data_IF_713040855123
#
_entry.id   IF_713040855123
#
_cell.length_a   1.000
_cell.length_b   1.000
_cell.length_c   1.000
_cell.angle_alpha   90.00
_cell.angle_beta   90.00
_cell.angle_gamma   90.00
#
_symmetry.space_group_name_H-M   'P 1'
#
loop_
_entity.id
_entity.type
_entity.pdbx_description
1 polymer ?
#
# COMPACT_ATOMS: atom_id res chain seq x y z
N UNK A 1 -32.58 4.67 1.29
CA UNK A 1 -32.04 4.11 2.39
C UNK A 1 -32.07 2.58 2.85
N UNK A 2 -32.79 1.62 2.09
CA UNK A 2 -33.28 0.64 2.62
C UNK A 2 -32.03 -0.30 2.58
N UNK A 3 -30.87 -0.74 2.24
CA UNK A 3 -29.91 -1.86 1.88
C UNK A 3 -28.70 -1.53 2.89
N UNK A 4 -28.05 -0.48 3.02
CA UNK A 4 -26.78 0.30 3.77
C UNK A 4 -27.28 1.22 4.84
N UNK A 5 -27.34 0.94 6.51
CA UNK A 5 -27.90 2.00 7.10
C UNK A 5 -26.65 3.05 7.08
N UNK A 6 -25.40 2.47 7.03
CA UNK A 6 -24.21 3.80 7.17
C UNK A 6 -23.25 3.59 5.87
N UNK A 7 -22.89 4.77 5.40
CA UNK A 7 -21.78 5.05 4.25
C UNK A 7 -20.81 4.10 4.05
N UNK A 8 -20.14 3.45 5.23
CA UNK A 8 -19.32 2.08 5.38
C UNK A 8 -19.58 0.87 4.90
N UNK A 9 -21.01 0.70 5.45
CA UNK A 9 -21.54 -0.61 4.59
C UNK A 9 -21.65 -0.73 3.75
N UNK A 10 -22.41 0.52 2.68
CA UNK A 10 -22.18 0.22 1.50
C UNK A 10 -20.88 0.80 0.55
N UNK A 11 -19.67 1.03 1.18
CA UNK A 11 -18.73 1.26 0.64
C UNK A 11 -17.67 -0.41 0.92
N UNK A 12 -17.96 -0.87 2.06
CA UNK A 12 -17.35 -2.28 2.23
C UNK A 12 -18.28 -2.94 1.15
N UNK A 13 -19.70 -2.83 1.06
CA UNK A 13 -20.19 -3.69 -0.27
C UNK A 13 -19.76 -3.61 -1.78
N UNK A 14 -19.57 -2.79 -1.68
CA UNK A 14 -19.16 -1.68 -3.24
C UNK A 14 -17.59 -2.21 -3.21
N UNK A 15 -16.77 -2.37 -2.18
CA UNK A 15 -15.08 -2.25 -1.75
C UNK A 15 -15.09 -3.50 -1.08
N UNK A 16 -14.97 -4.74 -1.24
CA UNK A 16 -15.07 -5.51 -0.14
C UNK A 16 -13.63 -6.07 0.32
N UNK A 17 -12.57 -5.40 -0.78
CA UNK A 17 -11.04 -5.56 -0.31
C UNK A 17 -10.83 -4.33 0.65
N UNK A 18 -11.57 -3.63 0.93
CA UNK A 18 -11.82 -2.63 2.33
C UNK A 18 -12.00 -3.40 4.12
N UNK A 19 -12.20 -4.98 4.16
CA UNK A 19 -12.75 -5.19 5.06
C UNK A 19 -11.40 -5.95 5.83
N UNK A 20 -10.02 -6.03 5.11
CA UNK A 20 -8.96 -6.67 5.68
C UNK A 20 -8.37 -5.87 6.58
N UNK A 21 -8.35 -6.62 7.57
CA UNK A 21 -7.09 -5.49 8.69
C UNK A 21 -5.96 -6.12 8.89
N UNK A 22 -5.32 -7.33 8.32
CA UNK A 22 -3.74 -7.51 8.06
C UNK A 22 -3.88 -8.11 6.48
N UNK A 23 -2.88 -7.89 6.18
CA UNK A 23 -2.12 -8.79 4.84
C UNK A 23 -1.43 -9.87 5.19
N UNK A 24 -0.59 -9.83 6.51
CA UNK A 24 0.01 -11.20 6.73
C UNK A 24 -0.93 -11.71 6.77
N UNK A 25 0.06 -13.34 6.35
CA UNK A 25 -0.22 -14.52 6.73
C UNK A 25 -0.60 -14.86 8.19
N UNK A 26 -1.90 -15.87 8.69
CA UNK A 26 -2.01 -15.92 9.73
C UNK A 26 -0.59 -16.70 10.66
N UNK A 27 0.36 -17.15 10.54
CA UNK A 27 1.60 -17.68 11.02
C UNK A 27 2.70 -16.83 9.87
N UNK A 28 3.04 -15.69 10.20
CA UNK A 28 4.01 -14.56 9.44
C UNK A 28 4.78 -14.91 9.77
N UNK A 29 5.93 -14.82 9.26
CA UNK A 29 7.70 -15.27 9.11
C UNK A 29 8.28 -14.29 9.82
N UNK A 30 9.17 -14.58 10.60
CA UNK A 30 10.21 -13.73 11.55
C UNK A 30 11.06 -13.12 10.75
N UNK A 31 11.28 -13.48 9.75
CA UNK A 31 12.14 -12.41 8.44
C UNK A 31 11.24 -11.03 8.09
N UNK A 32 12.23 -9.99 8.21
CA UNK A 32 10.96 -8.75 7.89
C UNK A 32 11.09 -8.76 6.60
N UNK A 33 12.33 -9.13 5.21
CA UNK A 33 11.95 -9.14 4.18
C UNK A 33 10.82 -10.30 3.60
N UNK A 34 10.94 -11.21 4.41
CA UNK A 34 9.64 -12.24 3.81
C UNK A 34 8.29 -12.19 4.61
N UNK A 35 8.49 -10.82 5.29
CA UNK A 35 6.71 -10.40 5.62
C UNK A 35 6.78 -9.43 4.78
N UNK A 36 7.53 -8.71 4.32
CA UNK A 36 7.40 -7.34 3.36
C UNK A 36 6.56 -7.69 2.32
N UNK A 37 7.31 -8.80 1.48
CA UNK A 37 7.32 -9.07 0.29
C UNK A 37 6.10 -10.15 0.24
N UNK A 38 5.55 -10.73 1.69
CA UNK A 38 4.02 -11.13 1.58
C UNK A 38 3.29 -10.23 1.41
N UNK A 39 3.01 -8.95 2.77
CA UNK A 39 2.35 -8.22 2.45
C UNK A 39 2.08 -7.59 0.91
N UNK A 40 3.11 -6.97 0.49
CA UNK A 40 3.52 -6.50 -0.77
C UNK A 40 2.99 -7.04 -1.99
N UNK A 41 2.72 -8.09 -2.19
CA UNK A 41 2.10 -9.20 -3.16
C UNK A 41 0.97 -9.12 -2.98
N UNK A 42 0.72 -9.44 -1.45
CA UNK A 42 -1.32 -9.74 -1.57
C UNK A 42 -1.67 -8.12 -1.70
N UNK A 43 -0.95 -6.96 -1.32
CA UNK A 43 -1.27 -5.63 -1.68
C UNK A 43 -1.37 -5.28 -3.51
N UNK A 44 -0.46 -5.42 -3.94
CA UNK A 44 -0.53 -5.43 -5.59
C UNK A 44 -1.79 -6.26 -5.85
N UNK A 45 -1.80 -7.34 -5.57
CA UNK A 45 -2.62 -8.39 -6.51
C UNK A 45 -4.25 -8.15 -6.24
N UNK A 46 -4.53 -6.99 -4.92
CA UNK A 46 -5.62 -5.76 -4.24
C UNK A 46 -5.57 -5.17 -5.46
N UNK A 47 -4.83 -4.29 -5.74
CA UNK A 47 -4.85 -3.18 -6.93
C UNK A 47 -5.34 -3.68 -7.86
N UNK A 48 -4.94 -4.75 -8.52
CA UNK A 48 -5.11 -5.44 -10.04
C UNK A 48 -6.29 -5.62 -10.11
N UNK A 49 -6.61 -6.67 -8.73
CA UNK A 49 -8.02 -7.48 -8.99
C UNK A 49 -9.00 -5.98 -8.52
N UNK A 50 -9.00 -4.39 -8.29
CA UNK A 50 -9.24 -3.41 -8.26
C UNK A 50 -8.89 -1.98 -8.92
N UNK A 51 -8.32 -2.81 -10.31
CA UNK A 51 -7.45 -1.58 -10.97
C UNK A 51 -8.39 -0.85 -11.19
N UNK A 52 -9.71 -0.62 -12.06
CA UNK A 52 -10.03 0.47 -12.69
C UNK A 52 -11.20 0.96 -11.25
N UNK A 53 -11.53 0.63 -10.46
CA UNK A 53 -11.76 1.04 -9.33
C UNK A 53 -10.71 2.36 -8.58
N UNK A 54 -9.31 1.71 -8.75
CA UNK A 54 -8.61 2.51 -8.09
C UNK A 54 -8.11 3.05 -8.67
N UNK A 55 -7.92 3.60 -10.22
CA UNK A 55 -8.09 4.91 -11.29
C UNK A 55 -8.87 5.22 -10.79
N UNK A 56 -10.24 5.32 -10.91
CA UNK A 56 -11.44 5.70 -10.95
C UNK A 56 -10.96 7.22 -9.79
N UNK A 57 -11.21 6.11 -8.07
CA UNK A 57 -10.44 6.99 -7.04
C UNK A 57 -9.45 7.84 -7.52
N UNK A 58 -8.50 7.74 -8.10
CA UNK A 58 -7.12 8.41 -8.16
C UNK A 58 -7.42 9.89 -8.94
N UNK A 59 -8.23 9.46 -9.87
CA UNK A 59 -8.34 10.35 -10.95
C UNK A 59 -9.22 11.49 -10.22
N UNK A 60 -10.69 11.58 -9.45
CA UNK A 60 -11.22 12.20 -8.29
C UNK A 60 -10.64 12.52 -7.08
N UNK A 61 -9.31 12.01 -6.37
CA UNK A 61 -8.60 12.65 -5.53
C UNK A 61 -7.73 13.98 -6.59
N UNK A 62 -7.62 14.13 -7.86
CA UNK A 62 -7.30 14.92 -8.18
C UNK A 62 -8.27 16.31 -8.42
N UNK A 63 -9.36 16.17 -8.61
CA UNK A 63 -10.18 17.17 -9.08
C UNK A 63 -10.74 17.74 -7.45
N UNK A 64 -10.94 17.23 -6.23
CA UNK A 64 -11.64 17.28 -5.19
C UNK A 64 -10.77 18.41 -4.10
N UNK A 65 -11.50 18.66 -2.90
CA UNK A 65 -10.92 19.27 -2.13
C UNK A 65 -10.30 18.58 -1.51
N UNK A 66 -9.06 18.76 -0.21
CA UNK A 66 -8.57 17.89 1.18
C UNK A 66 -9.87 17.33 1.69
N UNK A 67 -11.13 17.91 2.31
CA UNK A 67 -12.14 16.98 3.20
C UNK A 67 -11.94 16.01 2.05
N UNK A 68 -12.59 16.37 1.30
CA UNK A 68 -13.12 15.45 -0.16
C UNK A 68 -12.65 13.73 -0.37
N UNK A 69 -11.02 14.15 -0.71
CA UNK A 69 -10.37 13.44 -0.96
C UNK A 69 -10.54 12.10 0.09
N UNK A 70 -9.95 12.75 1.31
CA UNK A 70 -9.87 11.76 2.89
C UNK A 70 -11.23 11.32 3.01
N UNK A 71 -12.48 10.98 2.06
CA UNK A 71 -13.45 10.42 2.04
C UNK A 71 -13.88 9.40 1.50
N UNK A 72 -12.58 9.26 0.28
CA UNK A 72 -12.67 8.57 -0.83
C UNK A 72 -11.98 6.62 -0.25
N UNK A 73 -13.12 6.08 -0.73
CA UNK A 73 -12.80 4.17 -0.01
C UNK A 73 -11.30 3.59 0.03
N UNK A 74 -10.83 4.10 -1.41
CA UNK A 74 -9.77 3.03 -1.54
C UNK A 74 -8.56 4.40 -1.31
N UNK A 75 -8.89 5.48 -0.55
CA UNK A 75 -7.53 6.35 -0.34
C UNK A 75 -7.31 6.62 0.70
N UNK A 76 -7.61 5.60 2.19
CA UNK A 76 -8.05 5.97 3.50
C UNK A 76 -6.69 5.61 3.71
N UNK A 77 -5.17 5.11 3.57
CA UNK A 77 -4.42 4.99 4.15
C UNK A 77 -3.75 3.73 4.71
N UNK A 78 -4.93 2.88 4.56
CA UNK A 78 -4.81 1.35 4.97
C UNK A 78 -3.48 0.46 4.71
N UNK A 79 -2.92 0.95 3.30
CA UNK A 79 -2.00 0.05 3.12
C UNK A 79 -0.02 0.59 3.91
N UNK A 80 -0.57 1.73 4.82
CA UNK A 80 0.83 2.16 5.48
C UNK A 80 0.46 1.29 6.67
N UNK A 81 -0.71 0.84 7.24
CA UNK A 81 -1.21 0.13 8.41
C UNK A 81 -0.47 -1.39 8.31
N UNK A 82 -0.54 -2.18 7.13
CA UNK A 82 -0.09 -3.23 6.77
C UNK A 82 0.85 -3.07 6.31
N UNK A 83 1.51 -2.39 5.81
CA UNK A 83 3.06 -2.13 5.68
C UNK A 83 4.24 -1.54 7.42
N UNK A 84 3.23 -1.07 7.48
CA UNK A 84 3.86 -0.64 9.43
C UNK A 84 3.89 -2.10 10.22
N UNK A 85 3.08 -2.99 9.87
CA UNK A 85 2.77 -4.29 10.78
C UNK A 85 3.91 -5.46 10.20
N UNK A 86 3.99 -5.32 8.78
CA UNK A 86 5.14 -6.06 8.36
C UNK A 86 6.63 -6.02 8.46
N UNK A 87 6.98 -4.63 8.78
CA UNK A 87 8.10 -3.91 9.32
C UNK A 87 8.33 -4.07 11.19
N UNK A 88 7.21 -4.11 11.83
CA UNK A 88 7.05 -4.06 13.06
C UNK A 88 8.46 -5.34 13.64
N UNK A 89 9.03 -5.89 13.35
CA UNK A 89 10.11 -6.71 13.63
C UNK A 89 11.77 -5.65 13.93
N UNK A 90 11.54 -4.57 13.18
CA UNK A 90 12.45 -3.08 13.46
C UNK A 90 12.26 -2.53 14.60
N UNK A 91 11.31 -2.86 15.25
CA UNK A 91 11.14 -2.33 16.09
C UNK A 91 11.90 -2.52 17.16
N UNK A 92 12.91 -1.46 18.31
CA UNK A 92 14.23 -1.36 19.07
C UNK A 92 15.37 -1.63 17.98
N UNK A 93 15.53 -1.89 16.61
CA UNK A 93 16.33 -1.80 16.17
C UNK A 93 16.52 -0.82 15.16
N UNK A 94 15.49 0.11 14.84
CA UNK A 94 15.39 1.73 14.15
C UNK A 94 14.13 2.14 14.91
N UNK A 95 13.77 3.79 14.80
CA UNK A 95 13.68 4.21 15.45
C UNK A 95 12.23 4.56 14.66
N UNK A 96 10.85 4.86 15.61
CA UNK A 96 9.56 4.83 15.23
C UNK A 96 9.54 5.57 14.23
N UNK A 97 9.97 7.04 14.12
CA UNK A 97 10.10 7.61 12.89
C UNK A 97 11.02 7.32 11.67
N UNK A 98 11.74 6.48 12.20
CA UNK A 98 12.59 6.10 10.62
C UNK A 98 11.64 4.78 10.06
N UNK A 99 10.70 4.13 11.22
CA UNK A 99 10.22 3.25 10.43
C UNK A 99 9.25 3.64 9.96
N UNK A 100 8.05 4.46 10.34
CA UNK A 100 7.11 5.17 9.47
C UNK A 100 7.60 5.97 8.34
N UNK A 101 8.66 6.66 7.92
CA UNK A 101 9.26 7.20 7.00
C UNK A 101 9.53 5.93 5.92
N UNK A 102 10.07 4.90 6.88
CA UNK A 102 10.69 3.67 5.72
C UNK A 102 8.81 3.12 5.12
N UNK A 103 8.11 3.00 5.84
CA UNK A 103 6.87 2.84 5.41
C UNK A 103 6.07 3.63 4.12
N UNK A 104 6.17 4.89 4.25
CA UNK A 104 6.07 5.74 3.17
C UNK A 104 6.67 5.70 1.99
N UNK A 105 7.93 5.48 2.09
CA UNK A 105 8.85 5.30 1.04
C UNK A 105 8.77 4.00 0.56
N UNK A 106 8.27 3.01 0.86
CA UNK A 106 7.56 1.54 0.57
C UNK A 106 6.48 1.95 -0.39
N UNK A 107 5.52 2.56 0.52
CA UNK A 107 3.83 3.22 0.54
C UNK A 107 3.40 3.68 -1.21
N UNK A 108 4.88 4.59 -1.10
CA UNK A 108 4.94 5.46 -2.63
C UNK A 108 5.08 4.96 -3.83
N UNK A 109 5.99 3.56 -3.72
CA UNK A 109 6.41 3.10 -4.69
C UNK A 109 6.03 1.41 -4.75
N UNK A 110 4.51 1.28 -3.97
CA UNK A 110 4.00 -0.18 -4.43
C UNK A 110 2.12 0.22 -4.18
N UNK A 111 1.99 1.73 -4.93
CA UNK A 111 0.49 1.96 -4.80
C UNK A 111 -0.12 1.79 -6.51
N UNK A 112 -1.74 2.15 -6.55
CA UNK A 112 -1.83 2.58 -8.00
C UNK A 112 -1.37 3.66 -8.62
N UNK A 113 -0.38 4.52 -8.19
CA UNK A 113 -0.02 5.78 -8.67
C UNK A 113 1.61 5.28 -9.50
N UNK A 114 2.35 4.58 -9.17
CA UNK A 114 3.69 3.36 -9.57
C UNK A 114 2.78 2.32 -10.67
N UNK A 115 1.85 1.97 -10.54
CA UNK A 115 1.56 0.90 -11.56
C UNK A 115 0.77 1.77 -12.60
N UNK A 116 -0.22 2.87 -12.86
CA UNK A 116 -0.16 3.82 -13.53
C UNK A 116 0.82 4.47 -14.43
N UNK A 117 1.77 4.69 -13.59
CA UNK A 117 3.02 5.52 -14.44
C UNK A 117 3.57 4.00 -15.17
N UNK A 118 4.23 2.72 -14.63
CA UNK A 118 4.84 1.79 -14.79
C UNK A 118 3.78 1.35 -16.36
N UNK A 119 2.99 1.33 -16.28
CA UNK A 119 1.80 0.75 -17.21
C UNK A 119 2.09 1.51 -18.11
N UNK A 120 1.26 2.75 -17.97
CA UNK A 120 0.35 4.07 -18.71
C UNK A 120 1.98 4.48 -19.85
N UNK A 121 2.69 5.22 -19.12
CA UNK A 121 4.11 5.55 -19.69
C UNK A 121 5.46 4.86 -19.71
N UNK A 122 5.90 3.80 -19.06
CA UNK A 122 6.90 3.17 -19.22
C UNK A 122 6.61 2.06 -20.11
N UNK A 123 5.68 1.60 -20.46
CA UNK A 123 5.04 0.52 -21.54
C UNK A 123 4.96 -0.80 -20.96
N UNK A 124 5.43 -1.22 -19.52
CA UNK A 124 5.19 -2.18 -18.58
C UNK A 124 4.08 -2.95 -19.45
N UNK A 125 3.99 -4.82 -18.90
CA UNK A 125 2.49 -5.62 -18.29
C UNK A 125 2.38 -4.92 -17.06
N UNK A 126 1.34 -5.62 -16.62
CA UNK A 126 1.00 -5.71 -15.18
C UNK A 126 1.58 -6.41 -14.54
N UNK A 127 2.21 -7.38 -14.73
CA UNK A 127 3.04 -8.53 -14.26
C UNK A 127 4.58 -8.02 -13.53
N UNK A 128 5.13 -7.01 -14.99
CA UNK A 128 6.18 -6.89 -14.81
C UNK A 128 6.41 -5.08 -13.68
N UNK A 129 5.31 -4.40 -14.22
CA UNK A 129 4.59 -3.74 -13.28
C UNK A 129 5.29 -3.99 -11.71
N UNK A 130 4.41 -5.06 -11.43
CA UNK A 130 4.43 -5.70 -9.81
C UNK A 130 5.60 -5.95 -9.67
N UNK A 131 6.25 -6.69 -10.77
CA UNK A 131 7.55 -7.18 -10.24
C UNK A 131 8.83 -6.13 -9.98
N UNK A 132 8.92 -5.03 -10.77
CA UNK A 132 9.45 -3.62 -10.57
C UNK A 132 8.60 -3.17 -9.15
N UNK A 133 8.02 -2.84 -8.47
CA UNK A 133 7.25 -2.54 -7.57
C UNK A 133 7.61 -3.33 -5.91
N UNK A 134 7.63 -4.64 -6.76
CA UNK A 134 7.83 -5.66 -5.32
C UNK A 134 9.79 -5.71 -5.17
N UNK A 135 10.57 -5.29 -6.26
CA UNK A 135 11.90 -5.59 -6.42
C UNK A 135 12.04 -3.90 -5.89
N UNK A 136 11.43 -2.49 -5.71
CA UNK A 136 12.11 -1.38 -5.08
C UNK A 136 11.62 -1.55 -3.89
N UNK A 137 10.60 -1.91 -3.49
CA UNK A 137 10.25 -2.33 -1.92
C UNK A 137 11.21 -2.99 -1.42
N UNK A 138 11.62 -3.59 -1.77
CA UNK A 138 12.62 -4.50 -1.19
C UNK A 138 14.05 -4.45 -1.62
N UNK A 139 14.14 -3.14 -1.94
CA UNK A 139 15.73 -2.62 -2.46
C UNK A 139 15.41 -1.23 -1.25
N UNK A 140 14.49 -0.38 -0.91
CA UNK A 140 14.19 0.13 0.06
C UNK A 140 14.41 -0.32 1.50
N UNK A 141 13.61 -1.74 1.85
CA UNK A 141 14.40 -2.43 3.08
C UNK A 141 15.88 -2.60 3.13
N UNK A 142 16.59 -2.83 2.24
CA UNK A 142 18.00 -3.46 1.95
C UNK A 142 18.37 -2.19 2.41
N UNK A 143 18.24 -1.09 1.75
CA UNK A 143 18.89 0.07 2.16
C UNK A 143 18.66 0.58 3.31
N UNK A 144 17.63 0.83 3.78
CA UNK A 144 17.15 0.62 5.40
C UNK A 144 17.66 0.01 6.34
N UNK A 145 18.19 -0.66 6.14
CA UNK A 145 18.71 -2.33 6.92
C UNK A 145 20.10 -1.84 6.92
N UNK A 146 20.66 -1.46 5.86
CA UNK A 146 22.09 -1.08 5.82
C UNK A 146 22.58 0.28 5.95
N UNK A 147 21.97 1.40 5.74
CA UNK A 147 22.25 2.68 5.64
C UNK A 147 21.29 3.22 6.75
N UNK A 148 20.62 3.10 7.43
CA UNK A 148 19.44 3.62 7.90
C UNK A 148 18.49 4.06 7.38
N UNK A 149 17.13 4.57 8.22
CA UNK A 149 15.78 4.92 7.41
C UNK A 149 16.58 5.80 6.24
N UNK A 150 15.17 6.50 5.46
CA UNK A 150 15.63 7.30 4.80
C UNK A 150 15.79 9.08 5.32
N UNK A 151 16.60 9.84 4.65
CA UNK A 151 16.82 11.20 5.64
C UNK A 151 15.19 12.24 5.85
N UNK A 152 15.26 12.81 6.75
CA UNK A 152 14.14 13.51 7.76
C UNK A 152 14.12 14.55 7.03
N UNK A 153 13.11 15.75 6.42
CA UNK A 153 13.24 16.95 6.09
C UNK A 153 13.63 18.28 7.70
#
# INVERSE_FOLDING_TARGET
YRYFPRQRELLAAAHPETGATSLLPENPPADVAERLDAVVTQFTRMILETEAQQRTMLRLSLEQTVEERRSLPLRQGRAIMWIAEALSPLQGKMTETGIHRLVLAIRSATGIESLVWLTDIAGLSREEAVASQRWTASALLQQALQQGPPPGA
#
